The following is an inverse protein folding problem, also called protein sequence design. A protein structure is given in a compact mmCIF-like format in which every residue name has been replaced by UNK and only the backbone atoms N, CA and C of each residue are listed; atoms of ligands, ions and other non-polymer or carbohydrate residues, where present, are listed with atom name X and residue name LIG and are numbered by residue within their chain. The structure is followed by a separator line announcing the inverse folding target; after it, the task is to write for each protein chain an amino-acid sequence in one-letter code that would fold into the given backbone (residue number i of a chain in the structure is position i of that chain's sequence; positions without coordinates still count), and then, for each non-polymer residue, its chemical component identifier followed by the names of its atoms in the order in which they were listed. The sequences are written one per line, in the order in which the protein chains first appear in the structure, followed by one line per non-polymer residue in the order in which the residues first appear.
data_IF_529133846023
#
_entry.id   IF_529133846023
#
_cell.length_a   1.000
_cell.length_b   1.000
_cell.length_c   1.000
_cell.angle_alpha   90.00
_cell.angle_beta   90.00
_cell.angle_gamma   90.00
#
_symmetry.space_group_name_H-M   'P 1'
#
loop_
_entity.id
_entity.type
_entity.pdbx_description
1 polymer ?
#
# COMPACT_ATOMS: atom_id res chain seq x y z
N UNK A 1 23.34 13.94 -15.88
CA UNK A 1 24.26 13.90 -15.10
C UNK A 1 23.56 15.14 -14.05
N UNK A 2 23.39 14.60 -12.70
CA UNK A 2 22.64 15.46 -11.84
C UNK A 2 21.65 14.30 -10.64
N UNK A 3 23.07 13.80 -10.61
CA UNK A 3 22.70 12.53 -9.69
C UNK A 3 23.11 12.18 -8.43
N UNK A 4 23.96 13.91 -7.81
CA UNK A 4 24.89 14.06 -6.80
C UNK A 4 24.36 15.62 -5.75
N UNK A 5 22.98 16.02 -6.01
CA UNK A 5 22.47 16.91 -5.49
C UNK A 5 21.21 16.23 -4.46
N UNK A 6 21.79 15.97 -3.22
CA UNK A 6 21.47 15.95 -1.86
C UNK A 6 21.63 16.49 -0.65
N UNK A 7 20.80 16.83 -0.46
CA UNK A 7 21.30 17.79 1.27
C UNK A 7 21.71 17.24 2.29
N UNK A 8 21.12 16.16 2.13
CA UNK A 8 21.88 14.79 3.33
C UNK A 8 21.61 13.72 2.91
N UNK A 9 22.96 13.33 3.27
CA UNK A 9 23.46 11.76 3.35
C UNK A 9 23.88 10.75 4.65
N UNK A 10 22.42 10.44 5.43
CA UNK A 10 22.79 9.34 6.39
C UNK A 10 23.46 8.46 6.05
N UNK A 11 24.28 8.08 7.22
CA UNK A 11 25.45 6.96 7.31
C UNK A 11 24.58 5.47 8.25
N UNK A 12 24.09 4.81 7.60
CA UNK A 12 23.78 3.76 8.86
C UNK A 12 24.76 2.62 9.45
N UNK A 13 24.64 1.91 10.11
CA UNK A 13 25.34 0.68 10.66
C UNK A 13 25.66 0.02 9.39
N UNK A 14 27.05 -0.57 9.43
CA UNK A 14 27.69 -1.33 8.38
C UNK A 14 27.80 -0.91 6.63
N UNK A 15 28.39 0.31 6.98
CA UNK A 15 28.60 1.34 5.86
C UNK A 15 27.64 1.48 5.04
N UNK A 16 26.11 1.63 5.45
CA UNK A 16 25.13 1.56 4.33
C UNK A 16 24.79 3.00 4.33
N UNK A 17 24.46 4.20 3.06
CA UNK A 17 24.15 5.13 3.53
C UNK A 17 23.19 5.54 2.69
N UNK A 18 21.87 6.40 2.95
CA UNK A 18 20.82 6.42 2.80
C UNK A 18 20.18 8.07 2.76
N UNK A 19 20.09 8.36 1.28
CA UNK A 19 19.76 9.62 1.01
C UNK A 19 18.29 10.33 1.57
N UNK A 20 17.80 11.88 1.77
CA UNK A 20 16.99 12.66 2.00
C UNK A 20 16.00 12.25 1.44
N UNK A 21 15.98 12.09 0.10
CA UNK A 21 14.86 11.96 -0.64
C UNK A 21 14.51 10.90 -0.65
N UNK A 22 15.10 9.68 -0.82
CA UNK A 22 15.02 7.64 -0.08
C UNK A 22 14.41 7.94 0.91
N UNK A 23 14.86 8.47 1.92
CA UNK A 23 14.06 8.21 3.53
C UNK A 23 12.76 8.94 3.14
N UNK A 24 12.56 10.02 2.74
CA UNK A 24 11.30 10.23 2.36
C UNK A 24 10.06 9.66 1.51
N UNK A 25 10.44 8.65 0.51
CA UNK A 25 9.83 7.98 0.05
C UNK A 25 9.91 6.51 0.56
N UNK A 26 10.81 6.34 1.28
CA UNK A 26 10.38 5.32 1.44
C UNK A 26 8.97 5.36 2.79
N UNK A 27 9.58 6.30 3.70
CA UNK A 27 8.29 6.92 4.61
C UNK A 27 7.13 7.07 4.25
N UNK A 28 7.14 7.71 2.70
CA UNK A 28 5.55 7.71 1.96
C UNK A 28 5.21 5.88 2.06
N UNK A 29 5.73 5.28 1.39
CA UNK A 29 5.30 3.60 1.07
C UNK A 29 5.06 3.05 2.23
N UNK A 30 5.67 3.07 3.60
CA UNK A 30 5.19 2.77 5.16
C UNK A 30 3.86 2.79 5.14
N UNK A 31 3.87 4.36 5.43
CA UNK A 31 2.68 4.72 5.54
C UNK A 31 1.62 4.68 4.63
N UNK A 32 1.51 4.53 2.91
CA UNK A 32 0.11 4.10 2.81
C UNK A 32 0.10 2.97 2.85
N UNK A 33 1.08 1.69 3.40
CA UNK A 33 0.86 0.45 3.32
C UNK A 33 0.28 0.20 4.85
N UNK A 34 0.59 1.04 5.85
CA UNK A 34 -0.26 1.15 7.13
C UNK A 34 -1.44 1.42 6.82
N UNK A 35 -1.75 2.85 6.45
CA UNK A 35 -3.32 3.16 5.82
C UNK A 35 -3.66 2.15 5.37
N UNK A 36 -3.68 1.62 4.11
CA UNK A 36 -4.30 0.00 3.66
C UNK A 36 -4.69 -1.45 4.38
N UNK A 37 -3.43 -1.71 5.57
CA UNK A 37 -3.67 -2.89 6.80
C UNK A 37 -4.78 -1.98 7.35
N UNK A 38 -4.68 -0.95 7.83
CA UNK A 38 -5.76 -0.26 8.73
C UNK A 38 -7.43 0.11 8.34
N UNK A 39 -6.93 -0.18 7.08
CA UNK A 39 -8.76 0.28 6.66
C UNK A 39 -9.52 -0.81 6.72
N UNK A 40 -10.63 -1.00 8.10
CA UNK A 40 -11.44 -1.84 8.07
C UNK A 40 -11.57 -2.16 6.31
N UNK A 41 -12.28 -3.53 6.60
CA UNK A 41 -12.87 -4.45 5.44
C UNK A 41 -14.26 -3.50 5.12
N UNK A 42 -14.59 -2.89 4.15
CA UNK A 42 -15.85 -2.33 3.52
C UNK A 42 -16.86 -3.03 4.14
N UNK A 43 -17.76 -2.29 4.96
CA UNK A 43 -19.04 -3.27 5.72
C UNK A 43 -19.50 -3.68 4.96
N UNK A 44 -19.59 -3.88 3.17
CA UNK A 44 -20.43 -4.09 2.24
C UNK A 44 -19.88 -5.23 1.97
N UNK A 45 -18.77 -5.68 1.86
CA UNK A 45 -18.09 -6.96 2.04
C UNK A 45 -18.66 -7.95 2.73
N UNK A 46 -18.68 -7.82 4.08
CA UNK A 46 -19.34 -8.58 4.93
C UNK A 46 -20.40 -9.23 4.69
N UNK A 47 -21.13 -8.62 3.67
CA UNK A 47 -22.74 -9.26 3.24
C UNK A 47 -22.54 -9.74 2.19
N UNK A 48 -21.39 -9.94 0.86
CA UNK A 48 -20.77 -10.71 0.13
C UNK A 48 -21.88 -12.02 0.21
N UNK A 49 -23.04 -11.85 -0.86
CA UNK A 49 -23.74 -13.69 -0.80
C UNK A 49 -22.63 -14.87 -1.52
N UNK A 50 -22.84 -15.91 -1.08
CA UNK A 50 -22.12 -17.22 -1.85
C UNK A 50 -22.18 -17.20 -2.73
N UNK A 51 -20.90 -17.52 -4.20
CA UNK A 51 -21.08 -17.25 -5.10
C UNK A 51 -22.27 -18.48 -5.96
N UNK A 52 -22.64 -19.45 -4.93
CA UNK A 52 -23.99 -19.86 -5.16
C UNK A 52 -25.32 -19.63 -5.31
N UNK A 53 -25.25 -18.44 -4.15
CA UNK A 53 -26.46 -17.52 -3.98
C UNK A 53 -26.20 -16.40 -5.13
N UNK A 54 -25.20 -15.72 -5.37
CA UNK A 54 -25.05 -14.94 -6.31
C UNK A 54 -25.49 -15.32 -8.08
N UNK A 55 -25.27 -16.55 -8.27
CA UNK A 55 -25.47 -17.39 -9.43
C UNK A 55 -26.81 -17.68 -9.43
N UNK A 56 -27.63 -17.81 -8.52
CA UNK A 56 -29.35 -17.77 -8.49
C UNK A 56 -30.10 -16.72 -8.92
N UNK A 57 -29.72 -15.45 -8.67
CA UNK A 57 -30.17 -14.55 -8.21
C UNK A 57 -29.87 -13.41 -10.04
N UNK A 58 -28.91 -14.34 -10.53
CA UNK A 58 -28.53 -13.81 -11.98
C UNK A 58 -29.09 -14.56 -12.90
N UNK A 59 -29.75 -15.90 -12.52
CA UNK A 59 -30.06 -16.93 -13.59
C UNK A 59 -32.25 -16.42 -13.24
N UNK A 60 -32.10 -15.27 -12.19
CA UNK A 60 -33.51 -14.51 -12.36
C UNK A 60 -33.50 -13.99 -13.68
N UNK A 61 -32.61 -12.73 -14.23
CA UNK A 61 -32.53 -12.15 -15.51
C UNK A 61 -32.60 -12.61 -16.81
N UNK A 62 -32.43 -13.92 -17.13
CA UNK A 62 -32.16 -14.54 -18.06
C UNK A 62 -33.84 -15.13 -18.80
#
# INVERSE_FOLDING_TARGET
MEENEVDFLIEGPQGNYICDRCVEGCYSLLKEYKEDEEKPLPKELEFLPTPQRIKEILDQYV
#
